data_IF_193140263073
#
_entry.id   IF_193140263073
#
_cell.length_a   1.000
_cell.length_b   1.000
_cell.length_c   1.000
_cell.angle_alpha   90.00
_cell.angle_beta   90.00
_cell.angle_gamma   90.00
#
_symmetry.space_group_name_H-M   'P 1'
#
loop_
_entity.id
_entity.type
_entity.pdbx_description
1 polymer ?
#
# COMPACT_ATOMS: atom_id res chain seq x y z
N UNK A 1 16.19 8.34 -6.23
CA UNK A 1 14.97 8.35 -5.83
C UNK A 1 14.79 7.63 -4.86
N UNK A 2 14.32 8.62 -3.84
CA UNK A 2 14.22 7.93 -2.23
C UNK A 2 13.30 7.05 -2.16
N UNK A 3 13.52 6.09 -1.01
CA UNK A 3 12.81 4.31 -1.22
C UNK A 3 12.12 4.64 0.33
N UNK A 4 11.31 4.34 0.61
CA UNK A 4 10.07 3.97 1.70
C UNK A 4 10.15 2.56 2.06
N UNK A 5 10.02 2.31 2.88
CA UNK A 5 9.65 0.94 4.23
C UNK A 5 8.48 0.65 4.67
N UNK A 6 8.09 -0.10 4.99
CA UNK A 6 6.39 -0.42 5.74
C UNK A 6 6.82 0.02 7.24
N UNK A 7 7.68 0.72 7.65
CA UNK A 7 8.08 1.12 9.06
C UNK A 7 7.22 2.27 9.43
N UNK A 8 6.21 1.59 10.45
CA UNK A 8 5.11 2.42 11.31
C UNK A 8 5.88 3.58 12.30
N UNK A 9 5.73 4.58 12.05
CA UNK A 9 5.54 5.31 13.54
C UNK A 9 4.52 5.79 14.44
N UNK A 10 4.89 6.15 15.34
CA UNK A 10 3.15 6.87 16.37
C UNK A 10 2.73 7.82 15.41
N UNK A 11 3.03 8.77 14.99
CA UNK A 11 2.80 9.55 13.75
C UNK A 11 1.76 9.63 12.95
N UNK A 12 2.52 8.45 12.33
CA UNK A 12 1.71 7.80 10.89
C UNK A 12 0.07 6.89 11.89
N UNK A 13 0.66 6.07 12.34
CA UNK A 13 -0.67 5.37 13.41
C UNK A 13 -1.61 6.66 13.80
N UNK A 14 -1.38 7.31 14.26
CA UNK A 14 -2.02 8.73 14.89
C UNK A 14 -2.81 9.08 13.61
N UNK A 15 -2.36 9.79 12.91
CA UNK A 15 -2.95 9.95 11.27
C UNK A 15 -3.60 8.97 10.95
N UNK A 16 -3.67 7.61 10.60
CA UNK A 16 -4.65 6.73 10.21
C UNK A 16 -5.64 6.99 11.03
N UNK A 17 -5.72 7.15 12.17
CA UNK A 17 -6.92 7.91 12.89
C UNK A 17 -7.77 8.92 13.02
N UNK A 18 -7.38 9.65 12.05
CA UNK A 18 -7.50 11.18 12.00
C UNK A 18 -8.77 11.52 11.13
N UNK A 19 -9.72 11.84 11.75
CA UNK A 19 -10.77 12.58 10.84
C UNK A 19 -10.22 13.07 10.17
N UNK A 20 -10.74 13.42 8.19
CA UNK A 20 -10.36 14.46 7.58
C UNK A 20 -11.24 15.43 7.53
N UNK A 21 -12.22 15.61 8.73
CA UNK A 21 -13.01 16.75 8.55
C UNK A 21 -12.60 17.40 10.08
N UNK A 22 -12.65 18.90 10.03
CA UNK A 22 -12.48 19.94 11.85
C UNK A 22 -14.14 19.72 11.66
N UNK A 23 -13.46 19.87 13.39
CA UNK A 23 -15.10 20.36 14.15
C UNK A 23 -16.26 21.30 13.72
N UNK A 24 -15.39 22.88 12.71
CA UNK A 24 -15.96 23.10 12.00
C UNK A 24 -16.85 22.89 10.97
N UNK A 25 -15.98 21.60 10.00
CA UNK A 25 -16.65 21.20 8.67
C UNK A 25 -18.06 20.28 9.57
N UNK A 26 -17.81 19.74 10.68
CA UNK A 26 -18.28 18.55 11.33
C UNK A 26 -20.31 19.38 11.54
N UNK A 27 -19.62 20.25 12.17
CA UNK A 27 -20.67 21.30 12.70
C UNK A 27 -21.90 22.10 11.49
N UNK A 28 -21.55 22.02 10.78
CA UNK A 28 -21.79 22.74 9.30
C UNK A 28 -22.69 21.38 8.11
N UNK A 29 -22.40 20.17 8.62
CA UNK A 29 -22.69 19.11 8.33
C UNK A 29 -24.38 18.19 8.56
N UNK A 30 -25.06 17.90 7.85
CA UNK A 30 -26.62 17.23 8.00
C UNK A 30 -26.17 16.38 9.09
N UNK A 31 -27.36 16.02 10.09
CA UNK A 31 -27.37 14.69 10.61
C UNK A 31 -27.17 13.72 10.23
N UNK A 32 -27.02 13.14 9.10
CA UNK A 32 -27.11 11.78 8.60
C UNK A 32 -25.24 12.00 7.79
N UNK A 33 -24.97 13.00 7.54
CA UNK A 33 -23.72 12.69 7.19
C UNK A 33 -22.86 13.03 8.27
N UNK A 34 -23.17 13.54 9.43
CA UNK A 34 -22.36 13.92 10.86
C UNK A 34 -22.40 12.53 11.55
N UNK A 35 -23.28 11.83 12.01
CA UNK A 35 -23.75 10.57 11.72
C UNK A 35 -22.49 9.34 11.13
N UNK A 36 -22.45 9.39 10.24
CA UNK A 36 -22.01 8.02 8.91
C UNK A 36 -20.11 8.61 9.97
N UNK A 37 -19.93 9.97 9.80
CA UNK A 37 -18.47 10.22 10.44
C UNK A 37 -17.97 10.09 11.87
N UNK A 38 -19.30 10.15 12.66
CA UNK A 38 -19.23 9.49 13.97
C UNK A 38 -19.01 7.95 14.07
N UNK A 39 -19.71 7.41 13.30
CA UNK A 39 -19.65 6.05 12.97
C UNK A 39 -18.28 5.26 13.02
N UNK A 40 -17.38 6.24 11.56
CA UNK A 40 -16.50 5.44 11.19
C UNK A 40 -15.41 5.59 12.19
N UNK A 41 -15.43 7.10 12.82
CA UNK A 41 -14.70 7.12 13.86
C UNK A 41 -14.62 6.03 14.98
N UNK A 42 -15.46 5.95 15.42
CA UNK A 42 -15.93 4.43 16.44
C UNK A 42 -15.27 3.56 16.25
N UNK A 43 -15.61 3.04 14.89
CA UNK A 43 -15.16 1.69 14.51
C UNK A 43 -13.50 1.97 14.24
N UNK A 44 -12.92 2.91 13.82
CA UNK A 44 -11.10 3.00 13.80
C UNK A 44 -11.14 3.01 15.11
N UNK A 45 -11.63 3.58 16.16
CA UNK A 45 -11.15 3.58 17.53
C UNK A 45 -11.43 2.00 18.05
N UNK A 46 -12.12 1.93 17.71
CA UNK A 46 -12.28 0.02 18.34
C UNK A 46 -11.47 -0.84 17.88
N UNK A 47 -10.96 -0.20 16.36
CA UNK A 47 -10.28 -1.27 15.84
C UNK A 47 -8.78 -0.79 15.14
N UNK A 48 -8.04 -0.49 16.19
CA UNK A 48 -6.64 -0.43 15.54
C UNK A 48 -5.84 -1.48 14.20
N UNK A 49 -4.70 -0.11 13.83
CA UNK A 49 -3.49 -0.37 12.79
C UNK A 49 -3.42 -1.43 13.33
N UNK A 50 -3.11 -2.34 12.76
CA UNK A 50 -2.13 -3.64 13.34
C UNK A 50 -1.16 -3.90 12.03
N UNK A 51 -1.22 -3.64 10.81
CA UNK A 51 -0.23 -3.54 9.35
C UNK A 51 -0.27 -2.59 8.77
N UNK A 52 0.80 -1.87 8.33
CA UNK A 52 0.53 -1.76 7.10
C UNK A 52 1.40 -1.52 5.85
N UNK A 53 0.90 -1.88 4.71
CA UNK A 53 1.72 -2.29 4.11
C UNK A 53 2.31 -1.08 2.32
N UNK A 54 2.86 -0.49 2.57
CA UNK A 54 3.14 0.12 0.99
C UNK A 54 2.75 -0.58 -0.01
N UNK A 55 2.46 0.44 -1.25
CA UNK A 55 1.50 -0.30 -2.44
C UNK A 55 3.19 -0.18 -2.83
N UNK A 56 3.57 -1.46 -3.61
CA UNK A 56 4.67 -1.09 -4.58
C UNK A 56 4.32 -0.69 -6.22
N UNK A 57 5.70 -0.05 -6.46
CA UNK A 57 5.15 1.00 -8.00
C UNK A 57 6.73 0.60 -8.76
N UNK A 58 6.38 1.04 -9.98
CA UNK A 58 7.48 0.92 -10.66
C UNK A 58 8.71 1.54 -9.93
N UNK A 59 10.06 0.77 -9.91
CA UNK A 59 10.88 1.50 -9.17
C UNK A 59 11.60 0.67 -7.80
N UNK A 60 10.54 0.07 -7.24
CA UNK A 60 10.56 -0.67 -6.24
C UNK A 60 12.05 -1.66 -5.84
N UNK A 61 11.99 -1.14 -4.98
CA UNK A 61 13.44 -2.49 -4.86
C UNK A 61 13.53 -3.80 -4.42
N UNK A 62 14.25 -4.78 -4.61
CA UNK A 62 13.93 -6.15 -3.60
C UNK A 62 15.40 -6.18 -2.98
N UNK A 63 14.92 -7.32 -1.65
CA UNK A 63 16.72 -7.55 -1.29
C UNK A 63 17.62 -8.07 -1.75
N UNK A 64 17.70 -8.47 -3.08
CA UNK A 64 18.90 -8.99 -3.70
C UNK A 64 19.15 -8.18 -4.88
N UNK A 65 18.71 -7.17 -4.54
CA UNK A 65 19.05 -5.92 -5.59
C UNK A 65 18.52 -5.90 -6.87
N UNK A 66 16.97 -6.52 -6.83
CA UNK A 66 16.25 -6.29 -8.10
C UNK A 66 15.49 -5.06 -7.90
N UNK A 67 14.88 -4.53 -9.14
CA UNK A 67 14.21 -3.38 -9.32
C UNK A 67 12.99 -3.96 -10.15
N UNK A 68 11.62 -3.33 -9.50
CA UNK A 68 10.20 -3.60 -10.12
C UNK A 68 10.34 -2.85 -11.55
N UNK A 69 9.64 -3.19 -12.46
CA UNK A 69 9.11 -3.09 -13.80
C UNK A 69 7.66 -3.15 -14.02
N UNK A 70 7.15 -2.34 -14.43
CA UNK A 70 5.47 -2.55 -14.00
C UNK A 70 5.25 -1.46 -15.43
N UNK A 71 4.39 -1.55 -16.91
CA UNK A 71 4.19 -1.34 -17.89
C UNK A 71 2.63 -1.54 -17.93
N UNK A 72 1.86 -1.66 -16.90
CA UNK A 72 0.34 -1.59 -16.46
C UNK A 72 0.36 0.41 -16.39
N UNK A 73 -0.23 0.81 -16.89
CA UNK A 73 -0.60 2.35 -16.58
C UNK A 73 -1.92 2.76 -16.14
N UNK A 74 -2.59 1.87 -15.77
CA UNK A 74 -4.20 1.83 -15.64
C UNK A 74 -4.89 2.54 -14.16
N UNK A 75 -3.40 2.16 -13.33
CA UNK A 75 -3.25 2.70 -12.00
C UNK A 75 -1.97 3.62 -11.70
N UNK A 76 -1.96 4.38 -11.14
CA UNK A 76 -0.85 5.45 -11.13
C UNK A 76 -0.71 6.11 -9.65
N UNK A 77 0.36 5.98 -9.01
CA UNK A 77 0.52 7.19 -7.81
C UNK A 77 1.35 8.24 -8.06
N UNK A 78 0.95 9.54 -7.89
CA UNK A 78 1.69 10.79 -8.09
C UNK A 78 2.47 11.17 -6.90
N UNK A 79 3.99 11.51 -7.04
CA UNK A 79 4.75 11.65 -6.31
C UNK A 79 4.60 13.47 -6.39
N UNK A 80 5.04 13.61 -5.09
CA UNK A 80 5.07 15.51 -4.91
C UNK A 80 5.87 16.31 -5.61
N UNK A 81 6.66 15.28 -6.54
CA UNK A 81 7.20 16.46 -7.66
C UNK A 81 6.59 16.42 -9.04
N UNK A 82 5.92 15.79 -8.76
CA UNK A 82 4.71 15.42 -10.06
C UNK A 82 4.76 14.60 -10.99
N UNK A 83 5.62 13.27 -10.12
CA UNK A 83 6.58 11.87 -10.97
C UNK A 83 4.98 11.06 -10.71
N UNK A 84 4.47 10.20 -11.92
CA UNK A 84 3.66 9.50 -11.86
C UNK A 84 4.33 7.99 -12.32
N UNK A 85 3.57 7.48 -11.09
CA UNK A 85 4.34 5.70 -10.52
C UNK A 85 3.39 4.68 -11.09
N UNK A 86 3.70 3.94 -12.31
CA UNK A 86 2.91 3.08 -12.32
C UNK A 86 3.06 1.92 -11.17
N UNK A 87 1.54 1.36 -10.58
CA UNK A 87 1.71 0.49 -9.61
C UNK A 87 2.01 -0.76 -9.79
N UNK A 88 2.79 -1.51 -9.28
CA UNK A 88 2.97 -2.54 -9.59
C UNK A 88 1.92 -3.93 -9.47
N UNK A 89 1.64 -5.22 -9.83
CA UNK A 89 1.10 -5.99 -9.42
C UNK A 89 1.86 -7.51 -9.83
N UNK A 90 0.87 -8.37 -8.81
CA UNK A 90 1.42 -9.49 -8.71
C UNK A 90 1.58 -10.09 -10.91
N UNK A 91 2.62 -10.69 -10.87
CA UNK A 91 3.28 -10.78 -12.28
C UNK A 91 3.94 -10.31 -12.85
N UNK A 92 4.18 -8.45 -12.52
CA UNK A 92 5.26 -8.04 -13.03
C UNK A 92 6.59 -8.10 -12.96
N UNK A 93 7.52 -7.90 -13.51
CA UNK A 93 9.09 -8.30 -13.89
C UNK A 93 9.76 -7.38 -13.06
N UNK A 94 10.55 -8.19 -12.25
CA UNK A 94 11.56 -7.62 -11.74
C UNK A 94 13.02 -8.18 -12.40
N UNK A 95 13.74 -6.80 -12.48
CA UNK A 95 15.28 -6.95 -13.20
C UNK A 95 15.94 -6.65 -12.17
N UNK A 96 17.17 -7.79 -12.36
CA UNK A 96 18.68 -7.92 -11.72
C UNK A 96 19.96 -7.24 -12.45
N UNK A 97 20.90 -6.32 -11.89
CA UNK A 97 22.02 -6.15 -12.43
C UNK A 97 22.77 -7.14 -13.13
N UNK A 98 23.09 -8.39 -13.09
CA UNK A 98 23.34 -9.38 -13.23
C UNK A 98 22.32 -9.51 -14.92
N UNK A 99 21.49 -9.17 -14.90
CA UNK A 99 20.24 -9.09 -16.48
C UNK A 99 19.30 -10.50 -16.23
N UNK A 100 19.58 -11.01 -14.71
CA UNK A 100 18.14 -11.89 -14.76
C UNK A 100 17.07 -11.20 -14.74
N UNK A 101 16.24 -12.07 -14.22
CA UNK A 101 14.47 -11.62 -14.56
C UNK A 101 14.25 -12.68 -13.09
N UNK A 102 12.95 -11.83 -12.54
CA UNK A 102 11.45 -12.85 -11.80
C UNK A 102 10.58 -11.88 -11.46
N UNK A 103 9.49 -12.73 -11.69
CA UNK A 103 7.87 -12.40 -11.77
C UNK A 103 7.76 -12.15 -9.91
N UNK A 104 6.60 -10.73 -10.14
CA UNK A 104 5.86 -11.12 -8.20
C UNK A 104 4.62 -12.28 -8.17
N UNK A 105 5.23 -13.02 -7.15
CA UNK A 105 4.42 -13.95 -6.71
C UNK A 105 3.62 -13.61 -6.09
N UNK A 106 3.48 -12.59 -5.27
CA UNK A 106 1.72 -12.54 -4.38
C UNK A 106 2.43 -11.00 -3.99
N UNK A 107 0.12 -11.16 -3.59
CA UNK A 107 0.53 -9.39 -3.02
C UNK A 107 -0.90 -8.76 -2.38
N UNK A 108 -1.76 -8.12 -2.56
CA UNK A 108 -2.88 -7.91 -1.64
C UNK A 108 -3.64 -9.29 -1.51
N UNK A 109 -3.81 -9.79 -2.50
CA UNK A 109 -4.97 -11.05 -2.89
C UNK A 109 -5.78 -10.76 -3.71
N UNK A 110 -6.97 -10.94 -3.18
CA UNK A 110 -8.08 -11.38 -4.15
C UNK A 110 -8.19 -11.57 -5.63
N UNK A 111 -7.93 -11.16 -6.55
CA UNK A 111 -8.13 -11.43 -8.05
C UNK A 111 -6.98 -11.90 -8.66
N UNK A 112 -6.71 -13.16 -9.36
CA UNK A 112 -5.59 -13.68 -9.58
C UNK A 112 -5.38 -12.61 -10.66
N UNK A 113 -3.94 -11.80 -11.16
CA UNK A 113 -3.44 -11.17 -12.50
C UNK A 113 -3.48 -9.47 -11.61
N UNK A 114 -4.90 -9.24 -10.85
CA UNK A 114 -5.11 -8.00 -10.67
C UNK A 114 -5.37 -7.68 -9.03
N UNK A 115 -3.74 -8.65 -8.23
CA UNK A 115 -3.60 -8.43 -7.03
C UNK A 115 -2.39 -7.31 -6.99
N UNK A 116 -2.84 -6.23 -5.85
CA UNK A 116 -1.38 -5.19 -5.97
C UNK A 116 -0.44 -5.58 -5.33
N UNK A 117 0.79 -5.59 -5.70
CA UNK A 117 2.18 -5.37 -5.33
C UNK A 117 2.58 -4.77 -3.84
N UNK A 118 3.01 -5.37 -2.71
CA UNK A 118 2.93 -4.74 -1.56
C UNK A 118 5.03 -4.74 -1.45
N UNK A 119 5.27 -3.39 -0.70
CA UNK A 119 6.79 -4.13 0.25
C UNK A 119 5.80 -4.95 1.11
N UNK A 120 6.94 -5.85 0.77
CA UNK A 120 6.81 -7.60 1.18
C UNK A 120 6.39 -8.63 0.79
N UNK A 121 6.09 -8.54 -0.90
CA UNK A 121 5.73 -8.89 -1.66
C UNK A 121 7.12 -9.98 -2.04
N UNK A 122 6.62 -11.32 -2.10
CA UNK A 122 7.93 -12.10 -2.84
C UNK A 122 7.68 -12.42 -4.06
N UNK A 123 9.35 -12.87 -4.82
CA UNK A 123 8.72 -13.21 -5.64
C UNK A 123 8.99 -14.43 -6.37
N UNK A 124 8.57 -15.49 -7.23
CA UNK A 124 8.83 -16.51 -7.81
C UNK A 124 10.52 -17.37 -7.66
N UNK A 125 11.45 -16.56 -7.41
CA UNK A 125 12.81 -17.07 -6.76
C UNK A 125 13.56 -16.76 -5.36
N UNK A 126 12.53 -16.12 -5.18
CA UNK A 126 12.41 -16.08 -3.22
C UNK A 126 12.96 -15.19 -2.83
N UNK A 127 12.99 -14.02 -3.58
CA UNK A 127 13.36 -12.50 -3.24
C UNK A 127 11.92 -12.46 -2.68
N UNK A 128 12.48 -10.96 -1.89
CA UNK A 128 11.30 -10.09 -1.45
C UNK A 128 11.10 -8.41 -1.77
N UNK A 129 10.46 -7.96 -2.18
CA UNK A 129 10.06 -6.69 -2.12
C UNK A 129 10.54 -5.59 -0.83
N UNK A 130 11.39 -4.70 -0.70
CA UNK A 130 11.91 -4.05 0.57
C UNK A 130 11.72 -2.91 0.82
N UNK A 131 11.43 -2.00 -0.60
CA UNK A 131 11.01 -0.55 -0.18
C UNK A 131 10.35 -0.16 -1.64
N UNK A 132 9.54 0.83 -1.46
CA UNK A 132 9.36 1.51 -3.14
C UNK A 132 9.32 3.12 -2.72
N UNK A 133 8.90 3.66 -4.03
CA UNK A 133 9.84 5.09 -4.24
C UNK A 133 8.53 6.12 -4.20
N UNK A 134 7.73 5.88 -3.01
CA UNK A 134 6.47 6.52 -2.75
C UNK A 134 5.98 6.10 -1.08
N UNK A 135 5.37 6.80 -0.71
CA UNK A 135 4.74 6.81 0.85
C UNK A 135 3.46 7.62 0.90
N UNK A 136 2.48 7.64 -0.26
CA UNK A 136 1.36 8.11 -0.03
C UNK A 136 -0.16 6.69 -0.28
N UNK A 137 0.73 6.06 -0.74
CA UNK A 137 -0.13 4.46 -1.22
C UNK A 137 -0.30 3.39 0.10
N UNK A 138 -1.00 3.17 0.76
CA UNK A 138 -1.16 1.86 1.52
C UNK A 138 -1.83 0.96 1.95
N UNK A 139 -1.92 -0.48 2.15
CA UNK A 139 -2.62 -1.21 2.17
C UNK A 139 -2.47 -1.61 3.58
N UNK A 140 -3.53 -0.66 4.29
CA UNK A 140 -3.65 -0.51 6.01
C UNK A 140 -4.52 -1.47 6.04
N UNK A 141 -4.50 -2.58 7.48
CA UNK A 141 -5.21 -3.49 8.01
C UNK A 141 -5.42 -3.52 9.56
N UNK A 142 -6.25 -3.24 9.89
CA UNK A 142 -7.31 -3.22 11.19
C UNK A 142 -7.62 -4.42 11.90
N UNK A 143 -7.49 -4.44 13.17
CA UNK A 143 -7.78 -5.31 14.33
C UNK A 143 -9.34 -6.13 14.01
N UNK A 144 -9.14 -7.45 13.72
CA UNK A 144 -10.67 -8.10 13.01
C UNK A 144 -10.86 -7.92 11.71
N UNK A 145 -10.23 -7.03 11.46
CA UNK A 145 -10.26 -7.16 9.42
C UNK A 145 -10.22 -8.56 8.62
N UNK A 146 -10.82 -9.14 8.15
CA UNK A 146 -10.66 -10.08 7.43
C UNK A 146 -9.61 -10.08 6.28
N UNK A 147 -8.66 -10.57 5.84
CA UNK A 147 -7.80 -10.64 5.00
C UNK A 147 -8.28 -11.77 3.97
N UNK A 148 -7.97 -11.39 2.47
CA UNK A 148 -8.07 -12.26 1.98
C UNK A 148 -7.13 -13.49 1.81
N UNK A 149 -7.54 -14.82 1.87
CA UNK A 149 -6.42 -16.21 1.63
C UNK A 149 -5.16 -16.06 1.34
N UNK A 150 -5.24 -15.72 0.01
CA UNK A 150 -4.26 -15.37 -0.64
C UNK A 150 -3.20 -13.65 -0.66
N UNK A 151 -3.69 -13.41 0.64
CA UNK A 151 -2.77 -12.06 0.75
C UNK A 151 -1.13 -12.39 1.65
N UNK A 152 -0.36 -11.66 0.30
CA UNK A 152 1.13 -11.95 1.10
C UNK A 152 1.61 -13.30 0.90
N UNK A 153 0.55 -14.52 0.11
CA UNK A 153 0.74 -16.01 0.01
C UNK A 153 0.91 -16.73 -0.80
#
# INVERSE_FOLDING_TARGET
>A
MQQYTNELTAEMLAAFDKSPFTAKQLAGMNDDARSLIEKQNAYNLAHPVTAAYLIATEGSLTRNGGKVFSKYNGQQIKLDDGTMLNVSRVGDEVRYPDGTTAEIANGAGNIPGESLALVGSSLDNGDVIISCPQNAGRRVVRAGESLPENFLK
#
